data_IF_807067982992
#
_entry.id   IF_807067982992
#
_cell.length_a   1.000
_cell.length_b   1.000
_cell.length_c   1.000
_cell.angle_alpha   90.00
_cell.angle_beta   90.00
_cell.angle_gamma   90.00
#
_symmetry.space_group_name_H-M   'P 1'
#
loop_
_entity.id
_entity.type
_entity.pdbx_description
1 polymer ?
#
# COMPACT_ATOMS: atom_id res chain seq x y z
N UNK A 1 -25.49 -10.85 43.93
CA UNK A 1 -24.17 -11.88 43.74
C UNK A 1 -24.56 -12.95 42.80
N UNK A 2 -25.42 -13.00 41.92
CA UNK A 2 -25.58 -13.84 40.61
C UNK A 2 -25.04 -13.34 39.21
N UNK A 3 -24.58 -11.58 39.07
CA UNK A 3 -23.96 -11.78 38.12
C UNK A 3 -22.34 -11.89 37.63
N UNK A 4 -21.91 -12.67 38.54
CA UNK A 4 -20.37 -12.60 38.27
C UNK A 4 -20.45 -14.10 37.94
N UNK A 5 -21.12 -15.17 37.78
CA UNK A 5 -21.08 -16.18 37.25
C UNK A 5 -21.15 -16.57 36.16
N UNK A 6 -21.86 -15.86 35.51
CA UNK A 6 -22.12 -16.21 33.92
C UNK A 6 -20.59 -15.42 33.09
N UNK A 7 -19.98 -14.26 33.66
CA UNK A 7 -19.47 -13.43 32.74
C UNK A 7 -17.78 -14.37 33.12
N UNK A 8 -17.28 -14.87 33.79
CA UNK A 8 -15.93 -15.50 34.03
C UNK A 8 -16.28 -16.94 34.10
N UNK A 9 -17.49 -17.90 34.64
CA UNK A 9 -17.59 -19.24 34.20
C UNK A 9 -17.25 -19.25 32.34
N UNK A 10 -17.88 -18.62 31.78
CA UNK A 10 -16.48 -18.93 29.92
C UNK A 10 -15.38 -18.24 30.21
N UNK A 11 -14.84 -17.74 30.83
CA UNK A 11 -13.15 -17.57 31.25
C UNK A 11 -12.35 -18.48 32.16
N UNK A 12 -13.52 -19.50 32.64
CA UNK A 12 -12.26 -20.25 33.87
C UNK A 12 -11.76 -20.99 32.86
N UNK A 13 -10.56 -21.11 32.65
CA UNK A 13 -9.52 -21.92 32.01
C UNK A 13 -9.66 -23.36 32.05
N UNK A 14 -10.49 -24.03 31.13
CA UNK A 14 -9.47 -25.60 31.03
C UNK A 14 -8.25 -26.10 30.97
N UNK A 15 -7.58 -25.17 31.45
CA UNK A 15 -6.37 -25.30 32.25
C UNK A 15 -6.08 -26.78 33.17
N UNK A 16 -4.99 -27.31 33.12
CA UNK A 16 -4.69 -28.45 34.53
C UNK A 16 -4.53 -27.45 36.02
N UNK A 17 -4.19 -26.72 35.75
CA UNK A 17 -3.83 -25.60 37.19
C UNK A 17 -5.53 -25.89 37.89
N UNK A 18 -6.14 -25.02 37.16
CA UNK A 18 -7.18 -24.43 37.94
C UNK A 18 -8.52 -25.85 37.59
N UNK A 19 -8.30 -26.56 37.19
CA UNK A 19 -8.48 -27.60 36.95
C UNK A 19 -8.25 -28.41 38.53
N UNK A 20 -6.70 -28.42 38.96
CA UNK A 20 -6.23 -28.76 39.77
C UNK A 20 -6.87 -28.01 41.59
N UNK A 21 -6.82 -26.58 41.35
CA UNK A 21 -7.54 -26.22 42.13
C UNK A 21 -9.16 -26.56 42.38
N UNK A 22 -9.95 -26.84 41.54
CA UNK A 22 -11.34 -27.05 41.52
C UNK A 22 -11.14 -28.63 42.22
N UNK A 23 -10.50 -29.29 42.03
CA UNK A 23 -10.61 -30.84 42.10
C UNK A 23 -10.02 -30.59 44.12
N UNK A 24 -8.99 -29.71 44.84
CA UNK A 24 -8.37 -29.65 45.92
C UNK A 24 -10.06 -28.63 46.99
N UNK A 25 -10.70 -27.78 45.81
CA UNK A 25 -11.75 -27.17 46.84
C UNK A 25 -12.38 -28.09 47.38
N UNK A 26 -12.87 -29.17 46.37
CA UNK A 26 -14.19 -30.25 46.05
C UNK A 26 -13.64 -30.94 47.27
N UNK A 27 -12.37 -31.25 47.53
CA UNK A 27 -12.25 -32.15 49.02
C UNK A 27 -12.00 -30.94 50.58
N UNK A 28 -12.32 -29.68 50.68
CA UNK A 28 -12.33 -28.80 51.66
C UNK A 28 -13.98 -29.34 51.85
N UNK A 29 -13.88 -28.78 53.57
CA UNK A 29 -15.12 -28.69 53.92
C UNK A 29 -15.95 -27.28 53.54
N UNK A 30 -17.49 -27.76 53.38
CA UNK A 30 -17.82 -26.33 52.80
C UNK A 30 -17.47 -25.09 53.68
N UNK A 31 -17.24 -24.77 54.51
CA UNK A 31 -17.56 -23.77 55.51
C UNK A 31 -15.94 -22.71 55.10
N UNK A 32 -15.30 -23.21 54.24
CA UNK A 32 -13.97 -23.13 54.04
C UNK A 32 -13.53 -22.41 52.29
N UNK A 33 -15.02 -22.86 51.82
CA UNK A 33 -14.73 -22.83 49.99
C UNK A 33 -14.86 -21.33 49.90
N UNK A 34 -15.86 -20.73 50.46
CA UNK A 34 -15.82 -18.94 50.05
C UNK A 34 -14.55 -18.25 50.40
N UNK A 35 -13.69 -18.59 51.55
CA UNK A 35 -12.65 -18.28 51.59
C UNK A 35 -11.75 -18.80 50.66
N UNK A 36 -11.47 -19.97 50.22
CA UNK A 36 -10.50 -20.87 49.41
C UNK A 36 -11.03 -20.13 47.48
N UNK A 37 -12.13 -19.72 47.42
CA UNK A 37 -12.24 -19.03 46.52
C UNK A 37 -11.85 -17.64 46.24
N UNK A 38 -11.92 -16.80 47.53
CA UNK A 38 -11.54 -15.80 47.69
C UNK A 38 -9.58 -15.68 47.47
N UNK A 39 -9.04 -16.59 47.67
CA UNK A 39 -7.90 -17.06 47.81
C UNK A 39 -7.22 -16.78 46.41
N UNK A 40 -7.60 -17.91 45.76
CA UNK A 40 -7.72 -18.61 44.47
C UNK A 40 -7.98 -17.30 43.45
N UNK A 41 -8.98 -16.36 43.23
CA UNK A 41 -9.31 -15.29 42.73
C UNK A 41 -8.27 -14.59 42.54
N UNK A 42 -8.13 -14.01 44.45
CA UNK A 42 -6.74 -13.36 44.16
C UNK A 42 -5.19 -13.57 43.66
N UNK A 43 -4.86 -14.86 44.13
CA UNK A 43 -4.00 -15.32 43.55
C UNK A 43 -3.41 -16.05 42.09
N UNK A 44 -5.08 -15.87 41.37
CA UNK A 44 -5.38 -16.17 39.53
C UNK A 44 -4.95 -14.79 39.12
N UNK A 45 -5.64 -13.70 39.69
CA UNK A 45 -5.50 -12.40 39.38
C UNK A 45 -4.35 -11.19 39.22
N UNK A 46 -3.25 -11.98 40.30
CA UNK A 46 -1.75 -11.47 40.66
C UNK A 46 -0.79 -12.09 39.54
N UNK A 47 -0.66 -13.28 39.34
CA UNK A 47 -0.25 -14.34 38.24
C UNK A 47 -0.54 -13.63 37.13
N UNK A 48 -2.20 -13.74 36.89
CA UNK A 48 -2.41 -13.04 35.67
C UNK A 48 -2.19 -11.53 34.99
N UNK A 49 -1.83 -10.83 35.89
CA UNK A 49 -1.22 -9.64 36.23
C UNK A 49 0.31 -9.88 35.63
N UNK A 50 1.17 -10.46 36.46
CA UNK A 50 2.40 -10.69 36.09
C UNK A 50 2.85 -10.86 34.96
N UNK A 51 1.48 -12.40 34.11
CA UNK A 51 1.88 -12.57 32.82
C UNK A 51 1.60 -12.01 31.86
N UNK A 52 0.59 -11.13 32.05
CA UNK A 52 0.56 -9.95 31.21
C UNK A 52 1.61 -9.27 30.94
N UNK A 53 2.39 -8.82 32.08
CA UNK A 53 3.74 -8.43 32.35
C UNK A 53 4.44 -8.69 31.27
N UNK A 54 4.93 -9.94 31.71
CA UNK A 54 5.68 -11.37 30.47
C UNK A 54 5.11 -10.68 29.22
N UNK A 55 3.80 -11.08 28.73
CA UNK A 55 3.75 -10.96 27.62
C UNK A 55 4.42 -9.53 26.89
N UNK A 56 3.84 -8.36 27.72
CA UNK A 56 4.21 -7.10 27.07
C UNK A 56 5.93 -6.84 26.72
N UNK A 57 6.53 -7.93 27.00
CA UNK A 57 7.78 -8.14 27.24
C UNK A 57 8.29 -9.17 26.48
N UNK A 58 8.13 -9.43 25.93
CA UNK A 58 8.13 -10.86 24.83
C UNK A 58 9.27 -10.49 24.07
N UNK A 59 9.69 -9.30 23.87
CA UNK A 59 11.05 -8.80 23.33
C UNK A 59 12.23 -9.22 23.97
N UNK A 60 12.38 -9.04 25.44
CA UNK A 60 13.74 -8.53 26.41
C UNK A 60 13.96 -10.19 26.25
N UNK A 61 12.95 -11.17 26.51
CA UNK A 61 13.56 -12.48 26.32
C UNK A 61 13.06 -13.68 25.67
N UNK A 62 14.18 -14.76 25.49
CA UNK A 62 13.74 -15.40 24.49
C UNK A 62 12.78 -16.66 25.13
N UNK A 63 11.95 -16.35 24.83
CA UNK A 63 10.57 -17.75 24.76
C UNK A 63 10.64 -18.21 23.81
N UNK A 64 9.93 -19.30 23.81
CA UNK A 64 9.59 -20.21 23.39
C UNK A 64 7.98 -20.24 22.70
N UNK A 65 7.51 -20.53 21.44
CA UNK A 65 6.31 -20.06 21.23
C UNK A 65 5.43 -20.98 22.23
N UNK A 66 5.96 -22.06 22.04
CA UNK A 66 5.02 -23.33 22.80
C UNK A 66 5.38 -22.85 24.57
N UNK A 67 5.93 -22.27 25.03
CA UNK A 67 6.20 -21.89 26.70
C UNK A 67 5.07 -20.80 26.78
N UNK A 68 4.80 -19.56 25.72
CA UNK A 68 4.26 -18.59 25.76
C UNK A 68 2.79 -19.28 25.86
N UNK A 69 2.68 -20.23 24.72
CA UNK A 69 0.73 -20.68 24.42
C UNK A 69 0.93 -21.46 25.89
N UNK A 70 1.70 -21.95 26.65
CA UNK A 70 1.39 -23.05 27.92
C UNK A 70 0.87 -22.28 29.01
N UNK A 71 1.20 -20.78 29.04
CA UNK A 71 1.15 -20.09 30.01
C UNK A 71 0.11 -19.44 29.76
N UNK A 72 -0.48 -18.63 28.44
CA UNK A 72 -1.16 -18.04 28.21
C UNK A 72 -2.97 -18.57 28.63
N UNK A 73 -2.90 -20.15 28.47
CA UNK A 73 -3.57 -21.13 28.69
C UNK A 73 -3.98 -21.27 30.08
N UNK A 74 -2.77 -21.48 30.52
CA UNK A 74 -3.01 -21.13 32.44
C UNK A 74 -3.52 -19.95 32.82
N UNK A 75 -3.37 -18.94 32.06
CA UNK A 75 -3.55 -17.61 32.57
C UNK A 75 -4.14 -16.50 31.47
N UNK A 76 -6.13 -17.14 30.72
CA UNK A 76 -6.29 -16.52 29.24
C UNK A 76 -6.02 -14.92 29.83
N UNK A 77 -6.62 -14.39 30.63
CA UNK A 77 -7.26 -12.67 31.00
C UNK A 77 -5.82 -12.25 31.25
N UNK A 78 -4.57 -12.59 30.84
CA UNK A 78 -3.83 -11.71 30.81
C UNK A 78 -3.61 -11.45 29.47
N UNK A 79 -4.01 -11.85 28.28
CA UNK A 79 -4.51 -11.40 27.13
C UNK A 79 -5.15 -9.76 27.35
N UNK A 80 -6.18 -9.67 28.31
CA UNK A 80 -6.66 -8.28 28.44
C UNK A 80 -5.63 -7.70 29.27
N UNK A 81 -4.50 -7.87 30.39
CA UNK A 81 -3.86 -7.02 30.21
C UNK A 81 -3.19 -5.68 29.74
N UNK A 82 -3.26 -4.83 30.69
CA UNK A 82 -2.90 -3.11 29.76
C UNK A 82 -1.69 -2.84 30.51
N UNK A 83 -1.15 -2.56 29.98
CA UNK A 83 0.25 -1.38 30.29
C UNK A 83 0.10 -0.33 30.52
N UNK A 84 1.24 0.65 30.65
CA UNK A 84 0.79 2.09 30.89
C UNK A 84 0.22 2.45 29.87
N UNK A 85 0.55 2.11 28.63
CA UNK A 85 -0.09 2.82 27.90
C UNK A 85 -1.36 2.16 27.29
N UNK A 86 -2.31 1.43 27.88
CA UNK A 86 -2.97 1.22 27.58
C UNK A 86 -3.77 -0.02 26.39
N UNK A 87 -2.36 -0.40 26.66
CA UNK A 87 -2.01 -1.25 25.55
C UNK A 87 -2.84 -3.25 25.99
N UNK A 88 -3.29 -4.23 24.78
CA UNK A 88 -2.78 -5.25 25.47
C UNK A 88 -1.48 -5.61 24.96
N UNK A 89 -1.41 -7.33 25.20
CA UNK A 89 0.17 -7.61 24.70
C UNK A 89 0.15 -7.89 23.57
N UNK A 90 -0.68 -7.97 22.71
CA UNK A 90 -0.67 -8.18 21.06
C UNK A 90 -0.10 -7.21 20.18
N UNK A 91 -0.80 -5.55 20.98
CA UNK A 91 -0.36 -4.40 20.93
C UNK A 91 1.01 -3.82 21.05
N UNK A 92 1.41 -4.37 21.98
CA UNK A 92 2.91 -4.51 22.77
C UNK A 92 3.62 -5.33 21.76
N UNK A 93 3.51 -6.91 21.37
CA UNK A 93 3.98 -7.74 20.41
C UNK A 93 4.38 -6.84 19.24
N UNK A 94 3.03 -6.58 18.61
CA UNK A 94 3.31 -5.70 17.05
C UNK A 94 4.45 -4.65 16.82
N UNK A 95 4.92 -4.10 17.86
CA UNK A 95 5.81 -2.73 18.38
C UNK A 95 7.28 -3.75 17.77
N UNK A 96 7.77 -4.75 18.36
CA UNK A 96 9.22 -5.13 18.17
C UNK A 96 9.34 -6.45 16.68
N UNK A 97 10.31 -6.33 16.57
CA UNK A 97 10.53 -7.31 15.24
C UNK A 97 10.84 -8.53 16.28
N UNK A 98 11.46 -8.56 17.52
CA UNK A 98 12.13 -9.80 18.56
C UNK A 98 10.27 -10.66 18.80
N UNK A 99 9.46 -9.47 18.79
CA UNK A 99 8.27 -10.10 19.57
C UNK A 99 7.02 -10.81 18.32
N UNK A 100 7.47 -9.74 17.29
CA UNK A 100 6.23 -9.94 16.41
C UNK A 100 5.96 -11.23 16.04
N UNK A 101 6.56 -12.23 16.37
CA UNK A 101 6.30 -13.58 15.43
C UNK A 101 5.39 -14.47 16.38
N UNK A 102 5.37 -13.59 17.89
CA UNK A 102 4.18 -13.89 18.81
C UNK A 102 2.79 -13.95 18.20
N UNK A 103 2.39 -12.80 17.50
CA UNK A 103 1.32 -11.96 17.02
C UNK A 103 0.18 -13.12 16.76
N UNK A 104 0.68 -13.70 15.75
CA UNK A 104 -0.31 -15.23 15.11
C UNK A 104 -0.69 -16.33 16.28
N UNK A 105 0.32 -16.43 17.56
CA UNK A 105 -0.36 -17.35 18.52
C UNK A 105 -0.99 -16.29 19.66
N UNK A 106 -0.71 -15.34 19.71
CA UNK A 106 -1.58 -14.28 20.74
C UNK A 106 -2.88 -14.02 19.91
N UNK A 107 -3.17 -13.85 18.80
CA UNK A 107 -4.56 -13.03 17.77
C UNK A 107 -5.04 -15.22 17.89
N UNK A 108 -4.32 -16.04 17.96
CA UNK A 108 -5.43 -17.38 18.18
C UNK A 108 -6.02 -18.25 19.56
N UNK A 109 -5.35 -17.68 20.27
CA UNK A 109 -5.10 -17.95 21.97
C UNK A 109 -6.23 -17.03 22.02
N UNK A 110 -6.75 -15.67 21.92
CA UNK A 110 -7.04 -14.33 22.28
C UNK A 110 -8.34 -14.95 21.38
N UNK A 111 -8.82 -15.52 20.40
CA UNK A 111 -10.09 -15.54 20.10
C UNK A 111 -10.35 -16.97 20.90
N UNK A 112 -10.00 -17.74 20.93
CA UNK A 112 -10.79 -18.93 22.25
C UNK A 112 -11.60 -18.05 23.39
N UNK A 113 -11.19 -17.27 23.76
CA UNK A 113 -11.24 -16.13 25.03
C UNK A 113 -11.98 -15.13 24.56
N UNK A 114 -12.45 -14.98 23.63
CA UNK A 114 -12.88 -13.80 23.42
C UNK A 114 -12.70 -12.27 23.13
N UNK A 115 -11.51 -12.46 23.09
CA UNK A 115 -10.82 -10.89 23.22
C UNK A 115 -11.25 -10.63 22.23
N UNK A 116 -11.92 -8.58 22.63
CA UNK A 116 -12.08 -7.56 21.81
C UNK A 116 -13.93 -8.21 21.01
N UNK A 117 -13.95 -9.35 21.74
CA UNK A 117 -15.63 -9.69 21.33
C UNK A 117 -15.47 -11.01 20.10
N UNK A 118 -16.56 -11.25 19.33
CA UNK A 118 -16.36 -12.42 18.37
C UNK A 118 -15.91 -11.91 16.94
N UNK A 119 -16.00 -10.45 16.94
CA UNK A 119 -15.65 -10.11 15.23
C UNK A 119 -13.82 -9.26 15.25
N UNK A 120 -13.51 -9.22 16.95
CA UNK A 120 -12.51 -8.16 17.04
C UNK A 120 -11.04 -9.42 16.73
N UNK A 121 -11.08 -10.38 16.02
CA UNK A 121 -10.19 -11.60 16.31
C UNK A 121 -8.95 -11.37 16.65
N UNK A 122 -9.17 -11.92 18.13
CA UNK A 122 -7.85 -12.08 19.44
C UNK A 122 -7.48 -10.49 19.35
N UNK A 123 -8.09 -9.48 19.23
CA UNK A 123 -7.25 -7.65 19.31
C UNK A 123 -6.81 -7.26 17.60
N UNK A 124 -6.29 -8.30 16.82
CA UNK A 124 -5.88 -7.64 15.73
C UNK A 124 -6.43 -6.61 15.22
N UNK A 125 -7.74 -6.15 14.91
CA UNK A 125 -9.07 -5.19 15.14
C UNK A 125 -8.48 -4.36 16.10
N UNK A 126 -8.10 -4.05 17.34
CA UNK A 126 -8.01 -3.48 18.27
C UNK A 126 -7.11 -1.98 18.19
N UNK A 127 -7.97 -0.72 17.82
CA UNK A 127 -7.57 0.58 18.32
C UNK A 127 -6.18 0.65 19.42
N UNK A 128 -4.94 1.35 19.24
CA UNK A 128 -3.88 1.69 19.90
C UNK A 128 -4.67 2.36 20.81
N UNK A 129 -5.20 3.42 21.10
CA UNK A 129 -6.04 4.31 21.68
C UNK A 129 -7.27 5.00 21.21
N UNK A 130 -8.37 5.50 21.70
CA UNK A 130 -9.48 6.13 21.70
C UNK A 130 -9.40 7.26 20.84
N UNK A 131 -8.24 7.97 20.34
CA UNK A 131 -7.67 8.88 19.74
C UNK A 131 -8.40 8.43 18.54
N UNK A 132 -9.03 9.82 18.00
CA UNK A 132 -9.19 9.08 16.26
C UNK A 132 -7.73 9.20 15.39
N UNK A 133 -7.85 8.28 14.61
CA UNK A 133 -6.97 7.82 13.67
C UNK A 133 -5.67 6.67 13.88
N UNK A 134 -6.09 6.31 15.55
CA UNK A 134 -4.40 5.52 16.33
C UNK A 134 -4.85 4.12 14.98
N UNK A 135 -3.67 3.65 14.72
CA UNK A 135 -3.55 2.42 13.94
C UNK A 135 -4.16 1.41 14.89
N UNK A 136 -4.68 -0.09 14.29
CA UNK A 136 -4.90 -1.31 14.40
C UNK A 136 -3.69 -1.86 14.72
N UNK A 137 -3.60 -3.02 14.89
CA UNK A 137 -2.62 -4.20 15.19
C UNK A 137 -2.24 -5.08 13.69
N UNK A 138 -3.03 -4.43 12.93
CA UNK A 138 -2.44 -4.69 11.22
C UNK A 138 -1.95 -3.84 10.63
N UNK A 139 -2.46 -2.75 10.81
CA UNK A 139 -1.70 -1.52 10.35
C UNK A 139 -0.40 -0.94 10.53
N UNK A 140 -0.05 -1.55 12.18
CA UNK A 140 1.29 -1.43 12.71
C UNK A 140 2.60 -2.55 11.59
N UNK A 141 1.72 -3.83 11.59
CA UNK A 141 2.26 -4.49 11.13
C UNK A 141 2.38 -4.49 9.53
N UNK A 142 2.10 -3.61 9.29
CA UNK A 142 2.32 -3.06 7.84
C UNK A 142 2.80 -1.62 7.70
N UNK A 143 2.97 -0.88 8.73
CA UNK A 143 3.56 0.43 8.83
C UNK A 143 5.21 0.32 9.58
N UNK A 144 5.63 -0.91 10.57
CA UNK A 144 6.55 -0.51 11.62
C UNK A 144 7.92 -1.11 10.64
N UNK A 145 8.88 0.03 10.89
CA UNK A 145 9.79 0.77 10.22
C UNK A 145 11.74 0.83 11.58
N UNK A 146 11.95 -0.23 11.13
CA UNK A 146 13.66 -0.17 11.74
C UNK A 146 14.20 0.87 11.46
N UNK A 147 14.95 0.95 12.63
CA UNK A 147 15.58 2.86 12.39
C UNK A 147 16.71 2.15 11.42
N UNK A 148 17.27 0.85 11.87
CA UNK A 148 18.26 -0.27 11.12
C UNK A 148 18.26 -0.19 9.42
N UNK A 149 16.99 -0.02 8.91
CA UNK A 149 16.52 0.07 7.35
C UNK A 149 16.99 -1.48 6.69
N UNK A 150 16.85 -2.21 7.96
CA UNK A 150 17.35 -3.95 8.19
C UNK A 150 15.77 -4.38 7.00
N UNK A 151 16.69 -5.11 6.12
CA UNK A 151 15.93 -5.91 5.17
C UNK A 151 14.98 -6.95 5.87
N UNK A 152 15.94 -7.58 7.21
CA UNK A 152 15.71 -8.52 8.08
C UNK A 152 13.88 -8.27 8.42
N UNK A 153 13.95 -7.38 8.99
CA UNK A 153 12.64 -6.61 9.54
C UNK A 153 11.43 -6.80 8.86
N UNK A 154 11.18 -6.27 7.85
CA UNK A 154 10.66 -5.83 6.51
C UNK A 154 10.14 -7.30 6.76
N UNK A 155 11.52 -8.48 6.12
CA UNK A 155 10.88 -9.80 6.08
C UNK A 155 10.65 -10.62 6.75
N UNK A 156 10.57 -10.29 8.05
CA UNK A 156 10.07 -11.32 9.79
C UNK A 156 8.48 -10.55 9.96
N UNK A 157 8.35 -9.41 9.36
CA UNK A 157 6.70 -8.85 9.64
C UNK A 157 5.65 -9.31 8.42
N UNK A 158 6.45 -9.40 7.17
CA UNK A 158 5.88 -10.34 5.96
C UNK A 158 5.68 -11.98 6.23
N UNK A 159 6.62 -12.75 6.92
CA UNK A 159 6.16 -13.72 7.22
C UNK A 159 4.89 -13.90 8.55
N UNK A 160 4.97 -12.84 9.21
CA UNK A 160 3.59 -12.69 10.14
C UNK A 160 2.29 -12.76 9.57
N UNK A 161 2.66 -11.38 8.35
CA UNK A 161 1.38 -11.40 7.65
C UNK A 161 0.83 -12.73 6.93
N UNK A 162 1.66 -13.65 6.38
CA UNK A 162 1.48 -14.65 5.68
C UNK A 162 0.64 -15.39 6.22
N UNK A 163 1.46 -15.88 7.57
CA UNK A 163 0.91 -17.03 8.55
C UNK A 163 -0.65 -16.26 9.08
N UNK A 164 -0.88 -15.05 9.07
CA UNK A 164 -1.91 -14.43 9.40
C UNK A 164 -2.85 -14.85 8.30
N UNK A 165 -2.85 -14.65 6.83
CA UNK A 165 -3.31 -15.11 5.88
C UNK A 165 -4.24 -16.71 5.79
N UNK A 166 -2.88 -17.19 6.55
CA UNK A 166 -3.14 -18.58 6.28
C UNK A 166 -3.75 -19.44 6.95
N UNK A 167 -4.02 -18.84 8.65
CA UNK A 167 -4.83 -18.68 9.49
C UNK A 167 -6.20 -18.12 8.97
N UNK A 168 -6.53 -17.55 8.15
CA UNK A 168 -7.73 -16.85 7.84
C UNK A 168 -8.04 -15.71 8.70
N UNK A 169 -7.03 -15.13 9.25
CA UNK A 169 -6.81 -13.93 10.21
C UNK A 169 -6.92 -12.86 9.30
N UNK A 170 -5.98 -12.68 8.51
CA UNK A 170 -6.05 -11.44 7.90
C UNK A 170 -6.75 -11.90 6.21
N UNK A 171 -7.89 -11.05 6.05
CA UNK A 171 -8.81 -11.01 5.35
C UNK A 171 -8.93 -10.10 3.96
N UNK A 172 -8.92 -10.07 2.59
CA UNK A 172 -8.91 -9.28 1.94
C UNK A 172 -10.10 -8.17 2.00
N UNK A 173 -10.94 -7.96 2.73
CA UNK A 173 -11.61 -6.68 2.86
C UNK A 173 -10.89 -6.41 3.93
N UNK A 174 -9.86 -6.80 4.73
CA UNK A 174 -9.32 -5.81 5.40
C UNK A 174 -8.10 -4.70 4.81
N UNK A 175 -7.64 -5.19 3.82
CA UNK A 175 -6.83 -3.97 2.85
C UNK A 175 -7.27 -2.99 2.61
N UNK A 176 -8.78 -3.00 2.24
CA UNK A 176 -9.58 -2.18 2.14
C UNK A 176 -9.91 -1.32 2.89
N UNK A 177 -10.90 -1.94 4.33
CA UNK A 177 -11.04 -1.48 5.67
C UNK A 177 -9.97 -0.81 6.04
N UNK A 178 -8.66 -1.13 6.27
CA UNK A 178 -7.66 -0.79 7.14
C UNK A 178 -6.72 0.04 6.00
N UNK A 179 -7.09 0.42 5.18
CA UNK A 179 -5.64 0.84 4.14
C UNK A 179 -4.37 0.22 4.05
N UNK A 180 -4.47 -0.99 4.16
CA UNK A 180 -2.89 -1.65 4.57
C UNK A 180 -1.93 -1.34 3.25
N UNK A 181 -2.32 -1.63 2.43
CA UNK A 181 -1.71 -1.10 1.32
C UNK A 181 -1.12 0.09 1.34
N UNK A 182 -1.60 1.18 1.63
CA UNK A 182 -1.29 2.16 2.13
C UNK A 182 -0.13 2.75 3.26
N UNK A 183 -0.86 2.00 4.26
CA UNK A 183 0.18 1.95 5.54
C UNK A 183 1.41 1.01 5.16
N UNK A 184 1.83 0.08 4.37
CA UNK A 184 2.81 -0.62 3.76
C UNK A 184 3.77 0.07 2.58
N UNK A 185 3.26 1.06 2.13
CA UNK A 185 4.04 2.06 0.93
C UNK A 185 5.45 3.06 1.14
N UNK A 186 6.01 1.98 2.09
CA UNK A 186 7.32 2.82 2.35
C UNK A 186 8.32 1.74 1.84
N UNK A 187 9.41 2.21 1.66
CA UNK A 187 10.63 1.46 0.72
C UNK A 187 11.20 0.68 1.78
N UNK A 188 11.02 0.83 3.11
CA UNK A 188 11.32 -0.32 4.59
C UNK A 188 10.63 -1.18 4.47
N UNK A 189 8.90 -1.32 3.84
CA UNK A 189 8.04 -1.88 3.92
C UNK A 189 7.78 -2.70 2.91
N UNK A 190 9.00 -3.05 1.48
CA UNK A 190 8.66 -3.28 0.36
C UNK A 190 8.12 -4.29 0.37
N UNK A 191 8.49 -5.46 0.97
CA UNK A 191 8.09 -6.73 1.01
C UNK A 191 6.59 -6.72 1.12
N UNK A 192 5.95 -6.42 2.47
CA UNK A 192 4.75 -6.46 2.64
C UNK A 192 3.88 -5.25 1.86
N UNK A 193 4.51 -4.88 1.20
CA UNK A 193 3.23 -3.81 0.08
C UNK A 193 3.35 -4.48 -0.98
N UNK A 194 4.32 -5.41 -1.38
CA UNK A 194 4.75 -6.24 -3.02
C UNK A 194 3.71 -7.56 -2.35
N UNK A 195 3.63 -8.00 -1.02
CA UNK A 195 2.28 -9.30 -0.36
C UNK A 195 1.29 -9.28 -0.51
N UNK A 196 0.99 -7.87 -0.11
CA UNK A 196 -0.38 -7.07 -0.17
C UNK A 196 -0.92 -6.73 -1.20
N UNK A 197 -0.28 -6.19 -2.37
CA UNK A 197 -0.25 -5.82 -3.42
C UNK A 197 -0.57 -6.92 -4.37
N UNK A 198 -0.03 -8.36 -4.31
CA UNK A 198 -0.39 -9.79 -5.49
C UNK A 198 -1.91 -9.86 -4.91
N UNK A 199 -3.05 -9.32 -3.82
CA UNK A 199 -3.99 -10.04 -3.83
C UNK A 199 -5.35 -8.83 -4.65
N UNK A 200 -4.68 -7.55 -4.54
CA UNK A 200 -5.20 -6.84 -5.18
C UNK A 200 -4.24 -5.21 -5.93
N UNK A 201 -4.06 -5.99 -7.52
CA UNK A 201 -3.47 -4.99 -8.44
C UNK A 201 -4.39 -3.60 -8.57
N UNK A 202 -5.96 -3.95 -8.37
CA UNK A 202 -6.71 -2.53 -9.40
C UNK A 202 -6.50 -1.81 -8.19
N UNK A 203 -6.42 -2.03 -6.94
CA UNK A 203 -6.19 -1.11 -5.81
C UNK A 203 -5.18 0.12 -5.92
N UNK A 204 -4.50 0.18 -6.57
CA UNK A 204 -3.85 1.43 -7.26
C UNK A 204 -4.14 1.60 -7.86
N UNK A 205 -5.11 1.75 -8.40
CA UNK A 205 -5.70 2.46 -9.84
C UNK A 205 -7.20 3.51 -9.13
N UNK A 206 -7.49 2.69 -7.79
CA UNK A 206 -8.67 2.75 -7.10
C UNK A 206 -8.35 4.43 -6.29
N UNK A 207 -9.04 4.75 -5.96
CA UNK A 207 -9.02 6.24 -4.69
C UNK A 207 -8.80 6.09 -3.51
N UNK A 208 -7.93 6.90 -2.72
CA UNK A 208 -7.69 6.29 -1.10
C UNK A 208 -8.39 7.76 -0.82
N UNK A 209 -8.91 7.85 0.18
CA UNK A 209 -9.03 8.97 0.40
C UNK A 209 -9.77 10.15 -0.08
N UNK A 210 -10.17 9.72 -1.66
CA UNK A 210 -10.57 11.39 -2.52
C UNK A 210 -9.33 11.22 -3.04
N UNK A 211 -7.87 10.68 -3.04
CA UNK A 211 -7.12 11.32 -4.69
C UNK A 211 -6.89 9.80 -4.50
N UNK A 212 -6.35 9.54 -5.99
CA UNK A 212 -5.52 8.41 -6.69
C UNK A 212 -4.59 7.54 -5.75
N UNK A 213 -4.21 6.38 -5.48
CA UNK A 213 -3.59 5.71 -4.63
C UNK A 213 -1.90 6.54 -4.67
N UNK A 214 -1.29 6.28 -5.96
CA UNK A 214 -0.15 7.08 -6.15
C UNK A 214 -0.34 8.58 -5.79
N UNK A 215 -0.93 9.07 -5.94
CA UNK A 215 -0.75 10.87 -5.18
C UNK A 215 -1.44 10.82 -3.93
N UNK A 216 -1.56 10.04 -3.14
CA UNK A 216 -1.66 9.74 -1.75
C UNK A 216 -0.02 9.31 -1.30
N UNK A 217 0.62 8.33 -2.00
CA UNK A 217 2.40 7.86 -1.73
C UNK A 217 2.78 9.17 -1.53
N UNK A 218 2.75 10.27 -2.68
CA UNK A 218 3.65 11.37 -2.48
C UNK A 218 3.19 12.38 -1.68
N UNK A 219 2.20 12.85 -1.05
CA UNK A 219 1.39 13.96 -0.51
C UNK A 219 1.72 13.22 1.20
N UNK A 220 1.34 12.07 1.07
CA UNK A 220 1.84 11.38 2.59
C UNK A 220 2.93 12.11 3.75
N UNK A 221 2.66 12.71 4.44
CA UNK A 221 3.92 13.39 5.62
C UNK A 221 5.14 12.18 5.97
N UNK A 222 4.36 10.74 6.11
CA UNK A 222 5.20 9.29 6.58
C UNK A 222 6.45 8.86 5.02
N UNK A 223 5.49 9.58 3.91
CA UNK A 223 6.40 8.87 2.89
C UNK A 223 7.34 10.14 2.02
N UNK A 224 8.64 9.57 1.81
CA UNK A 224 9.57 10.28 0.96
C UNK A 224 9.71 9.98 -0.55
N UNK A 225 10.67 10.30 -1.02
CA UNK A 225 10.52 9.89 -2.75
C UNK A 225 10.52 8.78 -3.04
N UNK A 226 11.36 7.72 -2.32
CA UNK A 226 11.64 6.58 -1.89
C UNK A 226 9.87 5.30 -2.31
N UNK A 227 8.56 6.23 -1.40
CA UNK A 227 7.68 5.46 -1.69
C UNK A 227 7.17 5.83 -3.07
N UNK A 228 6.80 6.76 -3.18
CA UNK A 228 6.28 7.19 -4.66
C UNK A 228 7.60 6.17 -5.79
N UNK A 229 8.75 6.36 -5.82
CA UNK A 229 9.84 5.39 -6.51
C UNK A 229 9.14 3.30 -6.30
N UNK A 230 8.50 3.30 -5.16
CA UNK A 230 8.33 1.88 -4.88
C UNK A 230 6.98 1.60 -5.89
N UNK A 231 5.88 2.61 -5.63
CA UNK A 231 4.65 2.51 -6.10
C UNK A 231 4.81 2.53 -7.62
N UNK A 232 5.35 3.94 -8.21
CA UNK A 232 5.61 3.98 -9.49
C UNK A 232 6.21 2.62 -10.46
N UNK A 233 7.36 2.19 -9.60
CA UNK A 233 7.94 1.11 -10.30
C UNK A 233 6.72 -0.73 -10.59
N UNK A 234 5.85 -0.10 -9.42
CA UNK A 234 4.77 -1.52 -9.20
C UNK A 234 3.54 -1.12 -10.63
N UNK A 235 3.37 0.53 -10.58
CA UNK A 235 2.02 0.37 -11.15
C UNK A 235 2.78 -0.04 -12.44
N UNK A 236 3.69 1.02 -13.30
CA UNK A 236 4.51 0.68 -14.41
C UNK A 236 4.65 -0.99 -15.18
N UNK A 237 4.72 -1.81 -13.60
CA UNK A 237 4.81 -3.61 -14.08
C UNK A 237 3.45 -3.94 -13.97
N UNK A 238 2.28 -3.16 -13.80
CA UNK A 238 0.74 -3.45 -13.46
C UNK A 238 0.23 -3.08 -14.86
N UNK A 239 0.18 -2.05 -15.16
CA UNK A 239 -0.16 -0.73 -15.93
C UNK A 239 0.57 0.15 -17.05
N UNK A 240 1.40 -0.94 -17.49
CA UNK A 240 2.53 -0.22 -18.79
C UNK A 240 2.10 0.40 -19.61
N UNK A 241 0.54 0.55 -20.09
CA UNK A 241 -0.35 1.23 -21.11
C UNK A 241 -0.72 2.59 -20.45
N UNK A 242 -0.60 2.29 -19.11
CA UNK A 242 -0.96 4.04 -18.53
C UNK A 242 -0.01 4.59 -18.27
N UNK A 243 0.97 4.22 -18.34
CA UNK A 243 2.46 4.47 -18.16
C UNK A 243 2.57 4.52 -16.67
N UNK A 244 2.13 4.07 -16.00
CA UNK A 244 2.30 3.82 -14.64
C UNK A 244 1.46 4.79 -13.90
N UNK A 245 0.46 5.12 -14.54
CA UNK A 245 0.04 5.90 -13.60
C UNK A 245 0.28 7.17 -13.34
N UNK A 246 1.45 7.21 -13.86
CA UNK A 246 1.96 8.74 -14.19
C UNK A 246 1.53 10.34 -14.68
N UNK A 247 0.26 9.97 -15.24
CA UNK A 247 -0.30 11.09 -15.83
C UNK A 247 -2.00 10.59 -15.15
N UNK A 248 -2.13 9.73 -13.65
CA UNK A 248 -3.60 10.24 -13.28
C UNK A 248 -3.74 11.34 -12.93
N UNK A 249 -5.08 12.03 -13.19
CA UNK A 249 -5.29 13.27 -12.59
C UNK A 249 -6.53 12.86 -11.35
N UNK A 250 -5.98 13.61 -10.22
CA UNK A 250 -6.78 13.67 -9.42
C UNK A 250 -7.94 14.43 -9.48
N UNK A 251 -8.80 15.32 -8.31
CA UNK A 251 -10.22 15.95 -7.85
C UNK A 251 -9.97 17.39 -8.51
N UNK A 252 -8.42 17.75 -8.48
CA UNK A 252 -7.94 19.02 -8.61
C UNK A 252 -7.41 19.26 -9.81
N UNK A 253 -7.23 17.78 -10.92
CA UNK A 253 -7.00 17.76 -12.30
C UNK A 253 -5.70 18.25 -12.71
N UNK A 254 -4.83 17.88 -11.14
CA UNK A 254 -3.30 18.26 -11.25
C UNK A 254 -2.54 16.76 -11.77
N UNK A 255 -1.89 16.04 -12.39
CA UNK A 255 -1.69 15.11 -13.08
C UNK A 255 -0.60 14.29 -11.89
N UNK A 256 0.08 13.32 -11.81
CA UNK A 256 1.15 12.39 -10.27
C UNK A 256 2.18 12.96 -10.77
N UNK A 257 2.46 13.55 -11.92
CA UNK A 257 3.81 14.27 -12.21
C UNK A 257 3.85 15.52 -11.28
N UNK A 258 2.87 15.88 -11.37
CA UNK A 258 2.46 17.61 -11.26
C UNK A 258 2.74 17.53 -9.75
N UNK A 259 2.19 17.12 -9.11
CA UNK A 259 2.28 16.59 -7.91
C UNK A 259 3.60 16.05 -7.42
N UNK A 260 4.39 15.09 -7.81
CA UNK A 260 5.47 14.88 -7.50
C UNK A 260 6.49 16.12 -7.71
N UNK A 261 6.00 16.73 -9.12
CA UNK A 261 7.07 17.75 -8.65
C UNK A 261 6.84 19.12 -8.11
N UNK A 262 5.80 19.53 -7.79
CA UNK A 262 5.34 20.54 -6.33
C UNK A 262 6.37 20.04 -5.31
N UNK A 263 6.30 18.77 -5.14
CA UNK A 263 6.54 18.15 -3.63
C UNK A 263 8.27 17.71 -3.59
N UNK A 264 8.56 17.02 -4.51
CA UNK A 264 10.24 16.78 -5.05
C UNK A 264 11.08 17.66 -5.52
N UNK A 265 10.68 18.78 -6.29
CA UNK A 265 11.37 19.34 -7.53
C UNK A 265 11.16 18.52 -8.76
N UNK A 266 11.16 19.29 -9.83
CA UNK A 266 11.53 18.66 -11.08
C UNK A 266 12.89 17.31 -11.36
N UNK A 267 14.13 18.08 -11.11
CA UNK A 267 15.12 17.05 -11.08
C UNK A 267 14.90 15.97 -10.42
N UNK A 268 14.22 15.98 -8.94
CA UNK A 268 14.23 14.80 -8.64
C UNK A 268 13.30 13.43 -8.87
N UNK A 269 12.06 13.73 -8.88
CA UNK A 269 10.48 13.81 -9.85
C UNK A 269 11.50 12.75 -11.11
N UNK A 270 12.29 13.63 -11.85
CA UNK A 270 13.14 12.97 -12.99
C UNK A 270 13.80 12.39 -12.95
N UNK A 271 14.73 12.09 -12.00
CA UNK A 271 15.58 10.85 -11.71
C UNK A 271 14.91 9.61 -11.13
N UNK A 272 13.55 9.88 -10.60
CA UNK A 272 12.90 8.99 -9.87
C UNK A 272 12.38 7.88 -11.25
N UNK A 273 11.54 8.97 -12.36
CA UNK A 273 11.14 8.33 -13.39
C UNK A 273 12.20 7.88 -14.66
N UNK A 274 13.30 8.35 -14.35
CA UNK A 274 14.15 7.20 -15.42
C UNK A 274 14.83 6.02 -14.85
N UNK A 275 14.56 6.49 -13.16
CA UNK A 275 14.84 4.89 -12.28
C UNK A 275 13.78 4.10 -12.79
N UNK A 276 12.87 4.23 -12.96
CA UNK A 276 11.48 3.29 -12.89
C UNK A 276 11.12 2.96 -14.00
N UNK A 277 10.96 3.66 -15.58
CA UNK A 277 10.85 3.82 -16.74
C UNK A 277 12.45 4.40 -17.60
N UNK A 278 13.34 3.13 -17.94
CA UNK A 278 14.59 3.29 -18.08
C UNK A 278 14.60 4.00 -19.65
N UNK A 279 15.54 4.49 -19.93
CA UNK A 279 15.21 5.06 -21.55
C UNK A 279 15.35 3.78 -22.57
N UNK A 280 15.57 2.90 -22.30
CA UNK A 280 15.54 1.43 -22.90
C UNK A 280 14.32 0.67 -23.23
N UNK A 281 13.45 1.26 -22.46
CA UNK A 281 11.93 0.24 -22.29
C UNK A 281 11.64 0.68 -23.12
N UNK A 282 10.60 0.05 -24.51
CA UNK A 282 9.47 0.55 -25.66
C UNK A 282 8.77 1.00 -25.09
N UNK A 283 8.52 1.85 -23.92
CA UNK A 283 7.11 2.64 -23.83
C UNK A 283 6.54 4.50 -24.51
N UNK A 284 5.90 4.43 -25.19
CA UNK A 284 4.97 5.74 -25.97
C UNK A 284 5.41 6.71 -24.85
N UNK A 285 5.80 7.41 -23.96
CA UNK A 285 5.80 7.93 -23.08
C UNK A 285 5.61 9.57 -23.16
N UNK A 286 5.99 10.10 -24.46
CA UNK A 286 6.02 10.98 -25.26
C UNK A 286 4.93 11.74 -25.52
N UNK A 287 3.53 9.95 -25.93
CA UNK A 287 1.99 9.87 -26.20
C UNK A 287 1.42 10.59 -25.38
N UNK A 288 1.93 9.99 -24.20
CA UNK A 288 1.12 10.64 -22.63
C UNK A 288 1.46 11.76 -22.35
N UNK A 289 2.72 12.51 -22.73
CA UNK A 289 3.26 13.31 -21.72
C UNK A 289 2.34 14.85 -22.98
N UNK A 290 2.26 14.60 -24.10
CA UNK A 290 1.45 15.81 -24.83
C UNK A 290 0.53 16.02 -24.54
N UNK A 291 -0.24 15.09 -24.36
CA UNK A 291 -2.00 14.80 -23.85
C UNK A 291 -1.95 15.51 -22.82
N UNK A 292 -1.22 15.14 -21.40
CA UNK A 292 -1.14 15.22 -20.27
C UNK A 292 -0.69 16.79 -19.68
N UNK A 293 0.80 16.95 -20.11
CA UNK A 293 1.56 17.47 -19.35
C UNK A 293 2.17 18.11 -20.61
N UNK A 294 1.80 19.31 -21.85
CA UNK A 294 2.47 19.38 -22.67
C UNK A 294 3.81 20.40 -22.57
N UNK A 295 3.54 21.25 -21.53
CA UNK A 295 4.40 21.97 -21.45
C UNK A 295 5.76 21.70 -20.80
N UNK A 296 5.78 20.36 -20.18
CA UNK A 296 6.91 19.39 -20.12
C UNK A 296 7.35 18.27 -21.13
N UNK A 297 7.19 18.53 -22.43
CA UNK A 297 7.26 17.90 -23.78
C UNK A 297 8.81 17.94 -23.81
N UNK A 298 9.70 19.36 -23.91
CA UNK A 298 10.84 19.23 -24.24
C UNK A 298 11.96 18.76 -23.32
N UNK A 299 11.71 18.54 -22.03
CA UNK A 299 12.12 17.86 -20.77
C UNK A 299 12.19 16.18 -20.53
N UNK A 300 10.90 15.95 -21.07
CA UNK A 300 10.61 14.27 -21.39
C UNK A 300 11.45 13.75 -22.49
N UNK A 301 11.47 14.89 -23.83
CA UNK A 301 12.36 14.49 -25.09
C UNK A 301 13.56 14.44 -25.25
N UNK A 302 13.92 15.53 -24.02
CA UNK A 302 15.60 14.98 -23.91
C UNK A 302 15.97 13.89 -23.09
N UNK A 303 14.99 13.59 -22.34
CA UNK A 303 15.27 12.28 -21.31
C UNK A 303 14.82 11.07 -22.29
N UNK A 304 14.07 10.86 -22.90
CA UNK A 304 13.40 9.95 -23.56
C UNK A 304 13.44 10.07 -25.23
N UNK A 305 14.24 10.53 -25.60
CA UNK A 305 14.15 10.45 -27.36
C UNK A 305 13.88 9.42 -28.00
N UNK A 306 14.24 8.59 -27.74
CA UNK A 306 13.89 7.35 -28.63
C UNK A 306 12.46 7.08 -28.56
N UNK A 307 11.70 7.84 -27.88
CA UNK A 307 10.47 7.54 -28.08
C UNK A 307 9.75 8.61 -28.79
N UNK A 308 10.38 8.98 -29.09
CA UNK A 308 9.45 9.64 -30.71
C UNK A 308 9.39 8.95 -31.61
N UNK A 309 10.04 8.02 -31.79
CA UNK A 309 9.58 6.93 -33.08
C UNK A 309 9.20 5.76 -32.23
N UNK A 310 8.46 5.42 -31.44
CA UNK A 310 7.64 4.84 -30.73
C UNK A 310 6.16 4.78 -31.40
N UNK A 311 5.32 3.61 -31.21
CA UNK A 311 3.90 3.97 -31.46
C UNK A 311 2.98 3.70 -30.07
N UNK A 312 1.90 4.37 -30.32
CA UNK A 312 0.70 4.06 -28.85
C UNK A 312 0.34 2.85 -29.26
N UNK A 313 -1.09 2.54 -28.12
CA UNK A 313 -1.81 1.23 -28.35
C UNK A 313 -2.26 1.38 -29.66
N UNK A 314 -2.83 2.29 -30.55
CA UNK A 314 -3.33 2.40 -31.51
C UNK A 314 -2.72 2.21 -32.52
N UNK A 315 -1.50 2.07 -32.57
CA UNK A 315 -0.30 2.26 -33.75
C UNK A 315 0.00 3.38 -34.14
N UNK A 316 -0.65 4.83 -33.13
CA UNK A 316 0.14 6.28 -33.78
C UNK A 316 1.31 6.64 -33.76
N UNK A 317 2.17 7.13 -34.50
CA UNK A 317 3.31 8.20 -34.45
C UNK A 317 3.03 8.87 -33.54
N UNK A 318 4.08 9.45 -32.74
CA UNK A 318 3.86 10.99 -32.13
C UNK A 318 3.60 11.85 -32.42
N UNK A 319 4.08 11.83 -34.02
CA UNK A 319 3.76 13.36 -34.67
C UNK A 319 2.59 13.67 -35.12
N UNK A 320 1.25 12.05 -34.85
CA UNK A 320 -0.41 12.27 -35.20
C UNK A 320 -0.71 12.71 -34.28
N UNK A 321 -0.56 12.48 -32.99
CA UNK A 321 -0.57 13.07 -31.88
C UNK A 321 -0.26 14.48 -31.30
N UNK A 322 0.92 14.81 -31.58
CA UNK A 322 2.04 15.86 -31.78
C UNK A 322 0.66 17.17 -32.40
N UNK A 323 0.31 16.80 -33.80
CA UNK A 323 -0.98 17.63 -34.43
C UNK A 323 -2.00 17.92 -34.24
N UNK A 324 -2.49 16.59 -33.88
CA UNK A 324 -4.10 16.78 -32.82
C UNK A 324 -3.45 17.91 -31.81
N UNK A 325 -2.75 17.89 -31.01
CA UNK A 325 -2.38 18.73 -29.64
C UNK A 325 -2.04 19.58 -30.25
N UNK A 326 -2.07 20.27 -31.73
CA UNK A 326 -2.03 21.96 -31.55
C UNK A 326 -0.42 21.69 -31.55
N UNK A 327 0.67 20.96 -31.67
CA UNK A 327 1.75 21.19 -32.07
C UNK A 327 2.24 21.72 -33.31
N UNK A 328 2.82 23.05 -33.65
CA UNK A 328 2.40 23.77 -34.70
C UNK A 328 3.96 23.80 -35.11
N UNK A 329 4.41 24.57 -36.41
CA UNK A 329 5.67 25.12 -37.00
C UNK A 329 6.29 26.34 -35.66
N UNK A 330 5.15 27.04 -35.48
CA UNK A 330 5.39 28.25 -34.70
C UNK A 330 5.98 28.15 -33.46
N UNK A 331 5.35 27.02 -32.82
CA UNK A 331 5.57 26.64 -30.83
C UNK A 331 6.72 25.67 -31.26
N UNK A 332 6.83 24.84 -31.91
CA UNK A 332 7.74 23.42 -32.31
C UNK A 332 8.41 23.56 -33.44
N UNK A 333 9.35 24.34 -33.75
CA UNK A 333 9.80 24.23 -35.55
C UNK A 333 10.36 22.75 -35.92
N UNK A 334 11.32 22.26 -34.87
CA UNK A 334 12.03 21.48 -34.64
C UNK A 334 11.33 20.14 -35.07
N UNK A 335 10.46 19.85 -34.22
CA UNK A 335 9.42 18.71 -34.32
C UNK A 335 8.92 18.18 -36.08
N UNK A 336 8.54 19.45 -36.40
CA UNK A 336 7.56 19.31 -37.22
C UNK A 336 8.63 19.44 -38.93
N UNK A 337 9.66 20.29 -38.43
CA UNK A 337 10.91 19.44 -39.65
C UNK A 337 11.74 18.32 -39.57
N UNK A 338 11.92 17.81 -38.32
CA UNK A 338 12.55 16.83 -38.19
C UNK A 338 11.57 15.22 -38.89
N UNK A 339 10.14 15.53 -39.10
CA UNK A 339 9.41 14.47 -40.10
C UNK A 339 9.75 14.12 -41.22
N UNK A 340 10.10 12.84 -41.25
CA UNK A 340 10.62 12.18 -42.91
C UNK A 340 9.46 12.27 -43.74
N UNK A 341 9.92 12.09 -45.12
CA UNK A 341 8.61 12.04 -46.24
C UNK A 341 8.27 10.74 -45.82
N UNK A 342 8.45 9.71 -45.58
CA UNK A 342 7.58 8.34 -45.29
C UNK A 342 6.84 8.50 -43.92
N UNK A 343 6.75 9.74 -42.95
CA UNK A 343 5.92 10.08 -41.69
C UNK A 343 5.10 10.90 -42.18
N UNK A 344 5.71 11.52 -43.24
CA UNK A 344 4.24 12.69 -44.00
C UNK A 344 3.32 12.13 -45.06
N UNK A 345 3.62 10.85 -45.17
CA UNK A 345 2.70 10.01 -46.02
C UNK A 345 1.83 9.00 -45.19
N UNK A 346 2.31 9.01 -44.13
CA UNK A 346 1.93 8.20 -42.98
C UNK A 346 0.72 8.51 -42.77
N UNK A 347 -1.12 7.22 -43.28
CA UNK A 347 -1.55 7.98 -42.46
C UNK A 347 -1.71 7.50 -40.80
N UNK A 348 -2.81 8.56 -40.58
CA UNK A 348 -2.88 7.93 -38.81
C UNK A 348 -3.89 7.04 -38.59
N UNK A 349 -3.73 5.48 -37.96
CA UNK A 349 -4.48 5.11 -37.85
C UNK A 349 -5.82 4.62 -37.46
N UNK A 350 -6.10 6.07 -36.52
CA UNK A 350 -7.36 5.91 -35.63
C UNK A 350 -7.93 6.96 -36.59
N UNK A 351 -7.75 7.81 -37.60
CA UNK A 351 -8.66 9.05 -38.16
C UNK A 351 -8.67 8.62 -39.18
N UNK A 352 -7.66 7.83 -39.89
CA UNK A 352 -7.20 7.94 -41.76
C UNK A 352 -6.58 9.23 -42.41
N UNK A 353 -6.27 10.22 -41.15
CA UNK A 353 -6.15 11.10 -41.83
C UNK A 353 -4.49 11.84 -42.02
N UNK A 354 -4.08 12.09 -43.49
CA UNK A 354 -2.82 12.28 -43.16
C UNK A 354 -2.02 13.62 -42.30
N UNK A 355 -1.23 13.83 -41.86
CA UNK A 355 -0.52 14.61 -40.92
C UNK A 355 -1.08 15.73 -41.78
N UNK A 356 -0.92 16.39 -42.84
CA UNK A 356 -1.77 17.82 -42.86
C UNK A 356 -2.65 17.91 -42.76
N UNK A 357 -3.83 17.03 -42.74
CA UNK A 357 -5.31 16.81 -42.54
C UNK A 357 -5.24 16.92 -40.96
N UNK A 358 -4.60 16.40 -40.25
CA UNK A 358 -4.92 16.41 -38.84
C UNK A 358 -4.44 17.41 -38.29
N UNK A 359 -3.46 18.08 -38.79
CA UNK A 359 -3.10 20.22 -38.77
C UNK A 359 -3.95 20.61 -38.62
N UNK A 360 -4.96 20.47 -40.15
CA UNK A 360 -5.42 21.54 -40.56
C UNK A 360 -7.01 21.19 -39.22
N UNK A 361 -7.20 19.73 -39.22
CA UNK A 361 -8.55 19.61 -38.28
C UNK A 361 -8.40 19.90 -37.10
N UNK A 362 -7.01 20.35 -36.30
CA UNK A 362 -7.09 20.80 -35.03
C UNK A 362 -6.98 22.17 -35.09
N UNK A 363 -7.96 22.79 -33.88
CA UNK A 363 -8.25 24.46 -33.78
C UNK A 363 -6.83 25.10 -33.70
N UNK A 364 -5.96 24.20 -32.90
CA UNK A 364 -4.87 25.28 -32.32
C UNK A 364 -3.74 25.25 -33.32
N UNK A 365 -3.70 24.34 -35.02
CA UNK A 365 -2.67 24.52 -35.45
C UNK A 365 -2.65 26.05 -36.47
N UNK A 366 -1.45 26.26 -37.15
CA UNK A 366 -1.46 27.52 -37.97
C UNK A 366 -1.51 26.67 -39.27
N UNK A 367 -1.90 27.76 -40.47
CA UNK A 367 -1.98 27.32 -41.76
C UNK A 367 -0.73 26.96 -42.27
N UNK A 368 0.50 27.34 -41.48
CA UNK A 368 1.49 27.46 -41.98
C UNK A 368 2.09 25.78 -41.87
N UNK A 369 1.59 25.22 -41.01
CA UNK A 369 2.28 23.90 -40.70
C UNK A 369 1.42 23.21 -41.64
N UNK A 370 0.14 23.42 -41.85
CA UNK A 370 -0.47 22.35 -42.75
C UNK A 370 0.39 22.56 -44.44
N UNK A 371 0.12 23.96 -44.81
CA UNK A 371 1.31 24.20 -46.02
C UNK A 371 2.26 23.27 -46.19
N UNK A 372 3.02 23.46 -45.00
CA UNK A 372 4.51 22.90 -44.72
C UNK A 372 4.40 21.40 -45.19
N UNK A 373 3.72 20.98 -44.29
CA UNK A 373 3.35 19.16 -44.45
C UNK A 373 2.77 19.23 -45.86
N UNK A 374 1.70 19.84 -46.37
CA UNK A 374 1.00 19.41 -47.94
C UNK A 374 2.16 19.48 -48.76
N UNK A 375 3.06 20.63 -48.80
CA UNK A 375 3.86 20.10 -49.96
C UNK A 375 5.07 19.90 -49.69
N UNK A 376 5.22 18.94 -48.39
CA UNK A 376 5.83 17.48 -48.76
C UNK A 376 5.45 16.48 -49.28
N UNK A 377 4.00 16.40 -49.24
CA UNK A 377 3.49 15.15 -49.93
C UNK A 377 2.25 15.62 -51.12
N UNK A 378 2.76 16.26 -52.20
CA UNK A 378 1.59 16.79 -53.19
C UNK A 378 0.93 15.62 -53.59
N UNK A 379 1.66 14.56 -53.82
CA UNK A 379 0.48 13.82 -54.58
C UNK A 379 -0.51 13.20 -53.87
N UNK A 380 -0.71 13.44 -52.29
CA UNK A 380 -2.03 13.08 -51.38
C UNK A 380 -2.75 13.42 -51.90
N UNK A 381 -3.18 14.61 -52.82
CA UNK A 381 -3.92 15.11 -53.18
C UNK A 381 -4.76 14.77 -54.77
N UNK A 382 -5.67 14.35 -54.39
CA UNK A 382 -6.24 13.53 -55.59
C UNK A 382 -6.37 14.56 -56.74
N UNK A 383 -5.96 13.92 -57.75
CA UNK A 383 -6.15 15.42 -59.55
C UNK A 383 -7.46 15.67 -59.18
N UNK A 384 -7.76 17.15 -59.51
CA UNK A 384 -9.14 17.55 -59.53
C UNK A 384 -10.05 17.48 -60.88
#
# INVERSE_FOLDING_TARGET
MESWSKEYENLLPRGTFIQGLAKLRDTLPNQIHAKFDEHVRCMVRDLSTEVGKMLHNLHEKKHSITQVQKVIRAFPSSLLCLNHKAWIPIQSCAQSVESVRFVPLLADEAMLYNVNGRNGRGGLKMKYSTIVHTPNVLQVLCQMKSMDKSSAVDRTYTEVLKILQSKKLLKSKDLNKYNLLHASCDIACKSRFEFLLKWNKKKLKENHCEEPFIHSTITSKTNGPGSFALTLSKTIKYFPRDLGLLFQMNDRKETTFDVAVQFYGKEKTFQIIKECIPASKKLPILHHVIRAVPEYLNDFAIRYPSSIYRRDENGRLFHHLALECGVSLLNNPMMILQMSDATVEECDPVTGLLPFMIAASSQENDLSTCYHLLRRSPSSIPPL
#
